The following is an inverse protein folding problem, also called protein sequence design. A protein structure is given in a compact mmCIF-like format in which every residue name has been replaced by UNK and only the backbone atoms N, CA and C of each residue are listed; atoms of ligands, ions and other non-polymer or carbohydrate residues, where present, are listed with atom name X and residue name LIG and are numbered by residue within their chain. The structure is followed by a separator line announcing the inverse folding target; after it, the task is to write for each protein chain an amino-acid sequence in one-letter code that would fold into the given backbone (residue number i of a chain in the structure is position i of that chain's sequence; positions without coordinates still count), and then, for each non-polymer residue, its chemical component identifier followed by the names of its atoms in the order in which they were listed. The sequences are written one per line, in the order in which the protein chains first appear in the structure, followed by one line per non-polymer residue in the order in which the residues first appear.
data_IF_924547610716
#
_entry.id   IF_924547610716
#
_cell.length_a   1.000
_cell.length_b   1.000
_cell.length_c   1.000
_cell.angle_alpha   90.00
_cell.angle_beta   90.00
_cell.angle_gamma   90.00
#
_symmetry.space_group_name_H-M   'P 1'
#
loop_
_entity.id
_entity.type
_entity.pdbx_description
1 polymer ?
#
# COMPACT_ATOMS: atom_id res chain seq x y z
N UNK A 1 4.53 26.23 0.13
CA UNK A 1 5.18 26.48 -1.39
C UNK A 1 4.97 24.89 -1.77
N UNK A 2 4.73 23.99 -2.67
CA UNK A 2 5.01 22.80 -3.20
C UNK A 2 6.48 22.70 -3.51
N UNK A 3 6.98 23.16 -3.79
CA UNK A 3 9.07 22.84 -3.45
C UNK A 3 9.60 22.76 -2.39
N UNK A 4 9.09 22.99 -1.57
CA UNK A 4 9.88 22.71 -0.25
C UNK A 4 9.16 21.85 1.05
N UNK A 5 7.66 21.81 0.70
CA UNK A 5 6.86 21.07 1.34
C UNK A 5 6.09 19.93 0.88
N UNK A 6 6.10 18.72 1.60
CA UNK A 6 5.47 17.69 1.44
C UNK A 6 3.99 17.56 0.52
N UNK A 7 3.46 18.95 0.94
CA UNK A 7 1.92 19.16 0.03
C UNK A 7 1.68 20.67 0.51
N UNK A 8 1.04 20.88 -0.63
CA UNK A 8 0.40 22.44 -0.74
C UNK A 8 -0.31 23.08 -2.20
N UNK A 9 -0.53 24.18 -2.46
CA UNK A 9 -0.68 24.65 -3.44
C UNK A 9 -0.21 25.67 -4.13
N UNK A 10 0.08 25.66 -5.39
CA UNK A 10 0.69 25.88 -5.91
C UNK A 10 -0.23 26.79 -7.16
N UNK A 11 -0.74 27.74 -7.46
CA UNK A 11 -1.72 28.20 -8.75
C UNK A 11 -1.27 29.13 -9.64
N UNK A 12 -0.93 27.94 -10.57
CA UNK A 12 -0.99 28.08 -12.38
C UNK A 12 1.16 28.33 -12.25
N UNK A 13 2.14 28.27 -11.28
CA UNK A 13 3.56 28.43 -11.38
C UNK A 13 4.33 27.89 -10.46
N UNK A 14 5.06 27.10 -10.54
CA UNK A 14 6.50 26.62 -9.75
C UNK A 14 7.53 28.04 -9.79
N UNK A 15 8.27 28.56 -8.90
CA UNK A 15 9.20 29.27 -8.70
C UNK A 15 10.68 28.40 -7.83
N UNK A 16 11.82 28.35 -8.51
CA UNK A 16 12.72 28.38 -7.54
C UNK A 16 13.29 29.00 -6.69
N UNK A 17 13.32 28.80 -5.53
CA UNK A 17 13.32 29.62 -4.45
C UNK A 17 15.10 30.06 -4.39
N UNK A 18 15.96 29.59 -5.22
CA UNK A 18 17.42 30.28 -5.56
C UNK A 18 17.09 31.65 -6.13
N UNK A 19 16.88 31.18 -7.69
CA UNK A 19 17.06 32.38 -7.82
C UNK A 19 15.66 33.21 -9.19
N UNK A 20 14.66 32.50 -8.51
CA UNK A 20 13.25 32.68 -9.19
C UNK A 20 12.82 32.60 -10.31
N UNK A 21 13.65 31.30 -10.95
CA UNK A 21 13.41 30.82 -12.24
C UNK A 21 11.77 30.33 -12.26
N UNK A 22 11.11 30.15 -13.13
CA UNK A 22 9.51 30.39 -13.11
C UNK A 22 9.21 29.35 -14.18
N UNK A 23 8.87 28.32 -13.30
CA UNK A 23 8.07 26.89 -14.45
C UNK A 23 6.78 27.37 -14.36
N UNK A 24 5.93 26.93 -15.28
CA UNK A 24 4.36 26.81 -15.33
C UNK A 24 4.17 25.02 -14.92
N UNK A 25 2.85 24.89 -14.67
CA UNK A 25 2.25 24.18 -14.08
C UNK A 25 2.50 22.62 -15.17
N UNK A 26 2.86 22.64 -16.17
CA UNK A 26 3.36 22.05 -17.39
C UNK A 26 4.62 21.79 -17.70
N UNK A 27 5.48 22.19 -16.80
CA UNK A 27 7.15 22.57 -16.27
C UNK A 27 7.47 23.27 -17.39
N UNK A 28 6.87 24.60 -18.18
CA UNK A 28 7.41 24.87 -19.21
C UNK A 28 8.81 25.96 -18.89
N UNK A 29 9.61 26.24 -18.71
CA UNK A 29 10.64 27.59 -18.09
C UNK A 29 9.72 28.73 -18.69
N UNK A 30 9.14 29.65 -17.85
CA UNK A 30 8.54 30.77 -18.34
C UNK A 30 9.41 31.34 -18.24
N UNK A 31 10.03 31.87 -17.17
CA UNK A 31 10.38 33.34 -16.59
C UNK A 31 12.04 33.06 -16.01
N UNK A 32 13.07 33.57 -16.41
CA UNK A 32 14.39 33.55 -15.67
C UNK A 32 14.95 35.13 -15.58
N UNK A 33 14.92 35.39 -13.76
CA UNK A 33 15.42 36.59 -13.81
C UNK A 33 17.09 37.08 -14.78
N UNK A 34 16.95 38.30 -15.11
CA UNK A 34 17.80 39.17 -15.96
C UNK A 34 18.84 38.19 -17.08
N UNK A 35 17.47 37.87 -17.52
CA UNK A 35 17.79 36.64 -19.11
C UNK A 35 18.64 37.49 -19.96
N UNK A 36 18.15 38.96 -20.08
CA UNK A 36 19.57 39.32 -20.95
C UNK A 36 20.82 39.32 -20.83
N UNK A 37 21.10 38.94 -19.61
CA UNK A 37 22.51 38.65 -19.39
C UNK A 37 23.25 37.20 -20.10
N UNK A 38 21.73 36.44 -20.00
CA UNK A 38 22.40 35.03 -20.60
C UNK A 38 22.84 35.12 -21.79
N UNK A 39 23.89 34.49 -22.38
CA UNK A 39 24.48 34.69 -23.67
C UNK A 39 23.56 32.98 -24.26
N UNK A 40 22.93 33.37 -25.55
CA UNK A 40 22.43 32.01 -26.04
C UNK A 40 21.34 31.46 -25.22
N UNK A 41 20.50 31.79 -24.56
CA UNK A 41 19.78 30.81 -23.46
C UNK A 41 18.20 30.62 -24.24
N UNK A 42 18.76 29.34 -24.35
CA UNK A 42 17.14 28.53 -24.75
C UNK A 42 16.04 27.85 -23.74
N UNK A 43 15.47 29.32 -23.71
CA UNK A 43 14.23 28.37 -22.33
C UNK A 43 13.67 26.96 -22.65
N UNK A 44 13.66 26.24 -23.62
CA UNK A 44 12.89 25.52 -24.61
C UNK A 44 13.04 24.17 -24.05
N UNK A 45 14.88 24.19 -23.28
CA UNK A 45 15.43 23.13 -23.21
C UNK A 45 15.43 23.16 -21.70
N UNK A 46 15.18 24.31 -20.82
CA UNK A 46 15.57 23.97 -19.40
C UNK A 46 14.08 24.12 -18.79
N UNK A 47 13.58 23.19 -19.22
CA UNK A 47 11.75 22.98 -18.48
C UNK A 47 12.39 22.04 -17.57
N UNK A 48 11.42 21.69 -16.49
CA UNK A 48 10.99 20.80 -15.49
C UNK A 48 11.16 19.03 -15.99
N UNK A 49 12.18 18.45 -15.47
CA UNK A 49 12.09 17.42 -16.04
C UNK A 49 10.78 16.23 -16.28
N UNK A 50 10.50 15.52 -17.15
CA UNK A 50 9.18 15.17 -16.98
C UNK A 50 9.34 13.66 -16.67
N UNK A 51 8.34 13.19 -15.62
CA UNK A 51 8.82 11.86 -15.46
C UNK A 51 6.99 10.86 -16.27
N UNK A 52 6.93 9.97 -16.48
CA UNK A 52 6.22 9.67 -17.18
C UNK A 52 5.10 8.79 -16.21
N UNK A 53 3.69 9.21 -16.42
CA UNK A 53 2.52 8.86 -15.49
C UNK A 53 1.84 8.73 -16.02
N UNK A 54 0.93 7.28 -15.54
CA UNK A 54 -0.54 7.20 -15.82
C UNK A 54 -1.49 7.07 -14.40
N UNK A 55 -2.34 6.94 -14.82
CA UNK A 55 -3.93 6.96 -13.40
C UNK A 55 -5.10 5.69 -13.99
N UNK A 56 -4.59 4.74 -12.90
CA UNK A 56 -5.82 3.65 -13.08
C UNK A 56 -6.87 3.80 -11.53
N UNK A 57 -7.95 3.75 -11.76
CA UNK A 57 -8.62 3.85 -10.91
C UNK A 57 -8.74 4.70 -10.04
N UNK A 58 -8.56 6.38 -10.33
CA UNK A 58 -7.90 7.05 -9.07
C UNK A 58 -6.17 7.38 -8.76
N UNK A 59 -5.73 6.02 -8.74
CA UNK A 59 -4.06 5.77 -8.59
C UNK A 59 -3.66 5.96 -9.33
N UNK A 60 -2.10 7.22 -9.17
CA UNK A 60 -1.55 7.59 -9.85
C UNK A 60 -0.36 7.24 -9.75
N UNK A 61 0.19 6.38 -10.93
CA UNK A 61 1.40 5.36 -10.61
C UNK A 61 2.29 6.72 -11.75
N UNK A 62 3.68 6.27 -11.22
CA UNK A 62 4.80 6.70 -12.04
C UNK A 62 6.36 6.02 -12.40
N UNK A 63 6.37 5.81 -13.74
CA UNK A 63 7.46 5.12 -14.18
C UNK A 63 8.57 6.35 -14.67
N UNK A 64 9.73 6.17 -14.04
CA UNK A 64 11.06 6.95 -14.10
C UNK A 64 11.89 6.75 -15.13
N UNK A 65 12.10 5.44 -15.94
CA UNK A 65 12.31 4.87 -17.26
C UNK A 65 12.35 6.39 -17.94
N UNK A 66 12.44 6.96 -18.94
CA UNK A 66 12.01 7.92 -20.00
C UNK A 66 11.19 7.40 -21.36
N UNK A 67 11.54 5.82 -21.18
CA UNK A 67 10.82 5.33 -22.25
C UNK A 67 10.16 3.85 -21.95
N UNK A 68 8.89 3.89 -21.19
CA UNK A 68 8.55 2.65 -20.44
C UNK A 68 8.55 1.90 -21.46
N UNK A 69 8.40 0.47 -21.08
CA UNK A 69 8.43 -0.50 -22.05
C UNK A 69 6.80 -1.29 -22.15
N UNK A 70 6.08 -0.85 -21.40
CA UNK A 70 4.77 -0.99 -21.29
C UNK A 70 3.81 0.63 -20.95
N UNK A 71 2.28 0.14 -20.90
CA UNK A 71 1.85 0.70 -20.51
C UNK A 71 0.95 0.19 -19.04
N UNK A 72 0.58 1.20 -18.50
CA UNK A 72 0.22 0.93 -16.55
C UNK A 72 -0.37 0.10 -16.86
N UNK A 73 -1.83 -0.03 -17.68
CA UNK A 73 -2.26 -1.42 -17.75
C UNK A 73 -1.98 -2.62 -18.29
N UNK A 74 -1.24 -2.70 -19.49
CA UNK A 74 -0.32 -3.89 -19.48
C UNK A 74 0.37 -4.27 -17.98
N UNK A 75 0.68 -3.37 -17.83
CA UNK A 75 1.63 -3.65 -16.16
C UNK A 75 1.12 -3.79 -15.37
N UNK A 76 -0.37 -3.31 -15.27
CA UNK A 76 -1.22 -4.41 -14.26
C UNK A 76 -1.76 -5.45 -14.41
N UNK A 77 -1.79 -5.63 -15.87
CA UNK A 77 -2.69 -7.09 -16.28
C UNK A 77 -3.87 -7.31 -15.83
N UNK A 78 -4.33 -8.64 -15.54
CA UNK A 78 -5.23 -9.57 -15.02
C UNK A 78 -5.70 -8.59 -13.26
N UNK A 79 -4.84 -8.56 -12.75
CA UNK A 79 -5.26 -7.47 -11.58
C UNK A 79 -6.24 -6.35 -11.54
N UNK A 80 -5.75 -5.52 -13.03
CA UNK A 80 -6.45 -4.28 -12.88
C UNK A 80 -8.01 -4.98 -13.39
N UNK A 81 -7.94 -5.88 -14.57
CA UNK A 81 -8.90 -6.65 -14.44
C UNK A 81 -10.07 -7.06 -13.71
N UNK A 82 -10.05 -7.37 -12.63
CA UNK A 82 -10.32 -8.22 -11.34
C UNK A 82 -10.92 -7.01 -10.42
N UNK A 83 -10.20 -5.62 -10.31
CA UNK A 83 -10.10 -4.45 -9.45
C UNK A 83 -11.06 -3.28 -10.33
N UNK A 84 -11.24 -3.40 -11.56
CA UNK A 84 -11.63 -2.64 -12.30
C UNK A 84 -13.37 -2.31 -11.65
N UNK A 85 -13.93 -0.90 -11.95
CA UNK A 85 -15.14 -0.39 -11.18
C UNK A 85 -15.51 -0.37 -9.69
N UNK A 86 -14.22 -0.68 -9.46
CA UNK A 86 -14.16 -0.75 -7.70
C UNK A 86 -14.33 0.89 -6.97
N UNK A 87 -15.23 0.76 -6.31
CA UNK A 87 -15.68 2.91 -6.38
C UNK A 87 -14.45 3.04 -5.35
N UNK A 88 -13.30 2.80 -5.68
CA UNK A 88 -12.11 3.57 -4.92
C UNK A 88 -12.35 5.26 -4.84
N UNK A 89 -12.79 6.07 -5.71
CA UNK A 89 -13.34 7.09 -5.85
C UNK A 89 -13.67 7.85 -4.56
N UNK A 90 -14.84 7.10 -4.62
CA UNK A 90 -16.61 7.37 -3.85
C UNK A 90 -15.61 7.47 -1.87
N UNK A 91 -14.70 6.53 -1.86
CA UNK A 91 -14.50 6.53 -0.09
C UNK A 91 -13.53 7.38 0.02
N UNK A 92 -13.11 8.46 1.03
CA UNK A 92 -12.51 9.24 1.47
C UNK A 92 -11.49 8.70 2.45
N UNK A 93 -9.93 9.50 2.15
CA UNK A 93 -9.10 9.56 3.24
C UNK A 93 -9.33 9.39 4.56
N UNK A 94 -9.51 8.57 5.58
CA UNK A 94 -10.34 8.36 7.02
C UNK A 94 -8.77 8.66 7.67
N UNK A 95 -8.04 8.07 7.69
CA UNK A 95 -6.56 7.87 8.46
C UNK A 95 -5.06 7.70 7.45
N UNK A 96 -3.98 8.37 7.69
CA UNK A 96 -2.64 8.24 7.09
C UNK A 96 -1.81 7.73 8.45
N UNK A 97 -1.14 6.55 8.31
CA UNK A 97 0.56 6.12 9.22
C UNK A 97 1.81 6.18 8.29
N UNK A 98 2.60 6.67 8.99
CA UNK A 98 3.95 6.59 8.32
C UNK A 98 5.08 6.10 9.78
N UNK A 99 5.53 4.70 8.83
CA UNK A 99 6.06 4.03 9.99
C UNK A 99 7.39 4.38 9.53
N UNK A 100 8.94 4.13 10.58
CA UNK A 100 9.92 4.58 9.80
C UNK A 100 10.74 3.52 10.33
N UNK A 101 10.66 2.14 9.44
CA UNK A 101 11.33 0.97 9.76
C UNK A 101 12.43 0.46 9.92
N UNK A 102 13.49 -0.43 10.46
CA UNK A 102 14.86 -0.36 10.33
C UNK A 102 14.48 -2.14 9.92
N UNK A 103 13.97 -2.04 8.92
CA UNK A 103 13.70 -3.28 8.13
C UNK A 103 13.82 -3.08 6.19
N UNK A 104 14.68 -3.66 5.52
CA UNK A 104 14.25 -3.69 4.52
C UNK A 104 12.80 -3.83 3.95
N UNK A 105 12.42 -2.83 2.73
CA UNK A 105 11.09 -2.66 2.58
C UNK A 105 10.57 -4.42 2.06
N UNK A 106 11.33 -5.13 1.52
CA UNK A 106 11.19 -6.94 1.24
C UNK A 106 10.45 -7.73 2.05
N UNK A 107 11.29 -7.37 3.50
CA UNK A 107 10.88 -7.58 4.19
C UNK A 107 9.34 -7.36 5.45
N UNK A 108 9.00 -6.34 5.36
CA UNK A 108 7.99 -5.73 5.23
C UNK A 108 6.46 -6.24 4.59
N UNK A 109 7.22 -6.60 2.97
CA UNK A 109 5.92 -7.11 2.02
C UNK A 109 6.31 -8.58 2.21
N UNK A 110 7.14 -9.35 2.51
CA UNK A 110 6.61 -11.06 2.68
C UNK A 110 5.60 -10.96 3.78
N UNK A 111 5.72 -10.07 4.89
CA UNK A 111 4.78 -10.63 6.08
C UNK A 111 3.11 -10.58 5.54
N UNK A 112 3.07 -9.41 3.82
CA UNK A 112 1.76 -9.00 3.34
C UNK A 112 1.27 -10.07 2.63
N UNK A 113 2.72 -11.44 2.14
CA UNK A 113 2.34 -12.08 1.35
C UNK A 113 2.10 -13.77 2.04
N UNK A 114 1.81 -13.92 3.21
CA UNK A 114 1.13 -14.92 4.06
C UNK A 114 0.72 -14.77 5.37
N UNK A 115 -0.29 -15.87 5.22
CA UNK A 115 -1.41 -16.00 6.74
C UNK A 115 -0.92 -16.75 8.00
N UNK A 116 0.59 -16.75 7.87
CA UNK A 116 1.21 -18.35 8.74
C UNK A 116 1.42 -17.43 9.89
N UNK A 117 1.58 -15.86 10.07
CA UNK A 117 2.08 -15.80 11.52
C UNK A 117 0.92 -15.58 12.36
N UNK A 118 -0.48 -14.84 11.51
CA UNK A 118 -1.70 -14.35 11.90
C UNK A 118 -2.26 -15.38 13.42
N UNK A 119 -2.37 -16.12 13.49
CA UNK A 119 -2.90 -16.65 14.57
C UNK A 119 -2.18 -16.36 15.72
N UNK A 120 -1.02 -16.15 15.71
CA UNK A 120 0.10 -16.14 17.08
C UNK A 120 0.43 -14.76 16.81
N UNK A 121 1.20 -14.01 16.30
CA UNK A 121 1.58 -12.47 15.99
C UNK A 121 0.16 -11.47 16.64
N UNK A 122 -1.04 -11.63 15.84
CA UNK A 122 -2.32 -11.22 15.97
C UNK A 122 -3.14 -11.71 17.42
N UNK A 123 -2.78 -12.75 17.80
CA UNK A 123 -3.58 -12.98 18.82
C UNK A 123 -4.27 -12.30 19.61
N UNK A 124 -4.00 -11.13 20.07
CA UNK A 124 -4.40 -10.17 20.82
C UNK A 124 -5.10 -9.22 19.81
N UNK A 125 -5.37 -8.90 18.66
CA UNK A 125 -5.67 -8.29 17.95
C UNK A 125 -6.78 -9.17 17.06
N UNK A 126 -6.37 -9.09 15.66
CA UNK A 126 -7.30 -9.41 14.76
C UNK A 126 -7.21 -11.38 14.42
N UNK A 127 -6.36 -12.41 15.07
CA UNK A 127 -5.93 -13.55 14.85
C UNK A 127 -7.15 -14.25 15.23
N UNK A 128 -8.13 -13.86 16.10
CA UNK A 128 -9.16 -14.72 15.96
C UNK A 128 -10.36 -14.14 15.40
N UNK A 129 -10.52 -13.43 13.99
CA UNK A 129 -11.20 -13.18 13.07
C UNK A 129 -10.98 -14.17 11.81
N UNK A 130 -10.26 -14.92 12.07
CA UNK A 130 -9.51 -15.86 11.00
C UNK A 130 -10.17 -17.30 11.09
N UNK A 131 -10.31 -17.88 10.53
CA UNK A 131 -10.26 -19.43 10.27
C UNK A 131 -9.46 -19.87 10.49
N UNK A 132 -9.23 -20.62 11.51
CA UNK A 132 -8.17 -21.55 11.73
C UNK A 132 -8.73 -23.40 11.56
N UNK A 133 -7.29 -24.21 11.77
CA UNK A 133 -8.20 -25.76 11.77
C UNK A 133 -7.58 -25.49 13.14
N UNK A 134 -7.77 -27.09 14.22
CA UNK A 134 -7.90 -27.10 15.27
C UNK A 134 -6.04 -27.39 16.09
N UNK A 135 -5.35 -26.60 14.99
CA UNK A 135 -3.86 -26.83 15.52
C UNK A 135 -3.69 -25.00 15.35
N UNK A 136 -4.27 -24.51 15.15
CA UNK A 136 -4.50 -23.07 15.05
C UNK A 136 -3.73 -22.54 14.07
N UNK A 137 -3.93 -22.79 12.63
CA UNK A 137 -3.31 -22.33 11.93
C UNK A 137 -4.33 -21.70 10.54
N UNK A 138 -4.07 -20.61 10.23
CA UNK A 138 -4.91 -20.42 9.02
C UNK A 138 -4.18 -21.40 7.78
N UNK A 139 -5.60 -20.96 6.69
CA UNK A 139 -5.20 -21.40 5.14
C UNK A 139 -5.71 -20.42 4.39
N UNK A 140 -5.54 -20.31 3.30
CA UNK A 140 -5.70 -19.86 2.17
C UNK A 140 -7.58 -19.97 1.45
N UNK A 141 -8.39 -19.42 1.73
CA UNK A 141 -9.35 -19.28 0.63
C UNK A 141 -9.78 -19.31 -0.73
N UNK A 142 -8.27 -17.88 -1.24
CA UNK A 142 -8.14 -18.23 -2.73
C UNK A 142 -7.03 -17.61 -2.81
N UNK A 143 -5.76 -17.91 -3.79
CA UNK A 143 -4.63 -17.73 -4.22
C UNK A 143 -4.61 -17.27 -5.21
N UNK A 144 -4.61 -16.82 -6.20
CA UNK A 144 -4.20 -15.68 -7.60
C UNK A 144 -2.82 -15.31 -7.73
N UNK A 145 -2.03 -15.43 -9.19
CA UNK A 145 -1.22 -15.32 -9.83
C UNK A 145 -1.72 -14.25 -10.98
N UNK A 146 -1.19 -12.96 -11.20
CA UNK A 146 -1.11 -12.10 -12.04
C UNK A 146 0.38 -11.72 -12.55
N UNK A 147 0.97 -12.45 -13.47
CA UNK A 147 2.75 -12.31 -13.65
C UNK A 147 3.21 -11.89 -12.83
N UNK A 148 3.36 -10.29 -12.53
CA UNK A 148 3.86 -10.21 -11.29
C UNK A 148 3.46 -10.13 -10.04
N UNK A 149 1.90 -9.57 -10.09
CA UNK A 149 0.77 -8.99 -9.23
C UNK A 149 0.26 -10.41 -8.40
N UNK A 150 -0.04 -10.16 -7.60
CA UNK A 150 -0.94 -11.51 -6.67
C UNK A 150 -2.43 -11.04 -5.98
N UNK A 151 -3.02 -12.04 -5.50
CA UNK A 151 -3.75 -11.40 -4.51
C UNK A 151 -3.99 -12.79 -3.52
N UNK A 152 -4.35 -12.41 -2.24
CA UNK A 152 -4.62 -13.62 -1.76
C UNK A 152 -6.42 -13.36 -0.68
N UNK A 153 -7.00 -14.12 0.05
CA UNK A 153 -8.00 -14.44 0.30
C UNK A 153 -8.21 -15.92 1.36
N UNK A 154 -8.54 -14.85 2.75
CA UNK A 154 -8.74 -16.33 3.98
C UNK A 154 -9.87 -16.33 4.57
N UNK A 155 -10.30 -17.43 4.68
CA UNK A 155 -11.59 -17.54 5.22
C UNK A 155 -11.77 -16.95 6.63
N UNK A 156 -13.00 -16.56 7.09
CA UNK A 156 -12.99 -16.05 8.12
C UNK A 156 -14.26 -16.95 9.33
N UNK A 157 -14.47 -16.43 10.77
CA UNK A 157 -15.00 -17.07 11.70
C UNK A 157 -16.29 -16.09 11.03
N UNK A 158 -17.76 -17.06 10.71
CA UNK A 158 -19.02 -16.48 10.99
C UNK A 158 -19.35 -15.54 11.90
N UNK A 159 -18.90 -16.01 13.43
CA UNK A 159 -19.54 -15.09 14.41
C UNK A 159 -18.21 -15.37 15.48
N UNK A 160 -17.00 -14.54 15.24
CA UNK A 160 -16.67 -14.29 15.57
C UNK A 160 -16.49 -13.96 17.03
N UNK A 161 -15.20 -14.26 18.25
CA UNK A 161 -15.90 -13.25 19.26
C UNK A 161 -15.28 -12.21 19.69
N UNK A 162 -16.43 -11.16 20.08
CA UNK A 162 -16.51 -9.91 19.81
C UNK A 162 -16.08 -9.28 21.42
N UNK A 163 -14.75 -8.57 21.42
CA UNK A 163 -14.75 -7.88 22.67
C UNK A 163 -16.31 -7.05 23.43
N UNK A 164 -16.17 -6.34 25.01
CA UNK A 164 -17.30 -5.96 25.19
C UNK A 164 -17.89 -4.91 24.80
N UNK A 165 -16.71 -4.48 24.16
CA UNK A 165 -16.62 -3.12 23.66
C UNK A 165 -17.45 -2.96 21.87
N UNK A 166 -16.81 -4.02 21.20
CA UNK A 166 -17.07 -4.23 19.74
C UNK A 166 -18.75 -4.82 20.24
N UNK A 167 -19.23 -5.79 21.21
CA UNK A 167 -20.94 -6.40 21.16
C UNK A 167 -21.49 -5.34 21.09
N UNK A 168 -21.27 -3.96 21.68
CA UNK A 168 -21.97 -3.05 21.79
C UNK A 168 -22.18 -2.14 21.04
N UNK A 169 -21.18 -1.96 20.03
CA UNK A 169 -21.15 -1.36 18.41
C UNK A 169 -21.82 -2.23 17.96
N UNK A 170 -21.75 -3.37 17.43
CA UNK A 170 -23.21 -4.30 16.82
C UNK A 170 -24.18 -3.99 16.86
N UNK A 171 -24.89 -3.60 18.18
CA UNK A 171 -26.30 -2.87 18.15
C UNK A 171 -26.53 -1.68 17.59
N UNK A 172 -25.44 -1.10 17.23
CA UNK A 172 -25.49 0.55 16.12
C UNK A 172 -26.54 0.30 15.21
N UNK A 173 -27.48 1.32 14.98
CA UNK A 173 -28.20 1.75 14.12
C UNK A 173 -26.71 2.51 13.21
N UNK A 174 -26.37 1.70 11.81
CA UNK A 174 -25.67 2.06 11.46
C UNK A 174 -26.18 3.02 9.71
N UNK A 175 -27.84 2.98 9.77
CA UNK A 175 -28.12 3.39 8.43
C UNK A 175 -28.13 2.58 7.22
N UNK A 176 -27.77 3.23 6.09
CA UNK A 176 -27.74 2.38 4.91
C UNK A 176 -26.39 2.38 4.58
N UNK A 177 -26.07 1.12 4.09
CA UNK A 177 -24.51 0.61 3.78
C UNK A 177 -24.67 0.46 2.23
N UNK A 178 -24.66 1.73 1.63
CA UNK A 178 -24.87 2.15 0.38
C UNK A 178 -23.75 1.90 -1.02
N UNK A 179 -22.35 1.71 0.20
CA UNK A 179 -20.94 1.84 -0.16
C UNK A 179 -20.47 0.03 -0.23
N UNK A 180 -20.67 -0.72 -1.29
CA UNK A 180 -20.20 -1.79 -1.42
C UNK A 180 -19.24 -2.41 -2.64
N UNK A 181 -17.59 -2.76 -2.39
CA UNK A 181 -16.56 -3.68 -3.30
C UNK A 181 -17.34 -4.56 -3.65
N UNK A 182 -17.81 -4.64 -4.85
CA UNK A 182 -18.17 -6.12 -5.16
C UNK A 182 -17.45 -7.22 -5.90
N UNK A 183 -16.06 -6.52 -5.79
CA UNK A 183 -14.66 -7.17 -6.36
C UNK A 183 -14.23 -8.26 -5.15
N UNK A 184 -14.96 -7.93 -3.77
CA UNK A 184 -14.46 -8.84 -2.70
C UNK A 184 -14.56 -10.37 -3.09
N UNK A 185 -13.55 -11.40 -2.86
CA UNK A 185 -13.40 -12.34 -2.66
C UNK A 185 -14.08 -12.95 -1.48
N UNK A 186 -13.38 -12.50 -0.01
CA UNK A 186 -13.66 -12.61 1.11
C UNK A 186 -14.06 -11.35 2.32
N UNK A 187 -14.07 -11.62 3.34
CA UNK A 187 -14.00 -10.20 4.15
C UNK A 187 -12.50 -9.14 4.26
N UNK A 188 -11.84 -10.18 4.20
CA UNK A 188 -10.55 -9.08 3.39
C UNK A 188 -9.62 -9.82 2.65
N UNK A 189 -9.54 -8.91 1.34
CA UNK A 189 -8.51 -9.63 0.35
C UNK A 189 -7.19 -8.41 0.22
N UNK A 190 -5.98 -9.55 0.07
CA UNK A 190 -4.85 -8.16 0.02
C UNK A 190 -3.87 -8.46 -1.49
N UNK A 191 -4.07 -7.84 -2.16
CA UNK A 191 -3.65 -7.08 -3.75
C UNK A 191 -1.98 -6.75 -3.35
N UNK A 192 -1.40 -7.77 -3.79
CA UNK A 192 -0.36 -7.42 -3.43
C UNK A 192 0.13 -6.74 -5.06
N UNK A 193 0.17 -5.44 -5.29
CA UNK A 193 1.27 -4.60 -6.87
C UNK A 193 2.38 -4.42 -6.12
N UNK A 194 3.36 -5.23 -7.26
CA UNK A 194 5.00 -5.29 -7.53
C UNK A 194 5.51 -3.89 -7.80
N UNK A 195 6.05 -3.07 -7.35
CA UNK A 195 7.23 -4.06 -6.44
C UNK A 195 6.85 -4.07 -5.16
N UNK A 196 6.03 -2.78 -4.71
CA UNK A 196 6.26 -2.43 -3.41
C UNK A 196 4.75 -1.55 -2.67
N UNK A 197 3.45 -1.91 -3.50
CA UNK A 197 2.46 -1.64 -3.05
C UNK A 197 1.47 -2.66 -2.46
N UNK A 198 0.89 -2.53 -1.68
CA UNK A 198 -0.46 -3.51 -1.63
C UNK A 198 -1.78 -2.62 -1.54
N UNK A 199 -2.81 -3.10 -2.24
CA UNK A 199 -4.44 -2.47 -1.45
C UNK A 199 -5.38 -3.67 -0.81
N UNK A 200 -5.59 -3.60 0.42
CA UNK A 200 -6.37 -4.37 0.99
C UNK A 200 -7.99 -4.08 0.98
N UNK A 201 -8.42 -4.98 0.67
CA UNK A 201 -9.94 -4.19 0.41
C UNK A 201 -10.55 -5.37 1.52
N UNK A 202 -11.31 -4.61 2.49
CA UNK A 202 -12.27 -5.48 3.41
C UNK A 202 -13.94 -5.16 3.56
N UNK A 203 -14.07 -6.26 4.33
CA UNK A 203 -15.39 -5.94 4.56
C UNK A 203 -16.17 -5.74 6.03
N UNK A 204 -15.95 -3.91 6.35
CA UNK A 204 -16.75 -3.38 7.53
C UNK A 204 -17.71 -3.21 8.24
N UNK A 205 -17.66 -3.79 9.80
CA UNK A 205 -19.24 -3.60 10.19
C UNK A 205 -20.13 -2.59 9.84
N UNK A 206 -19.70 -1.44 9.21
CA UNK A 206 -20.95 -0.33 9.03
C UNK A 206 -20.96 -0.33 7.72
N UNK A 207 -19.61 -0.81 6.33
CA UNK A 207 -19.33 -0.24 5.14
C UNK A 207 -18.29 -0.48 4.80
N UNK A 208 -18.12 -0.77 3.48
CA UNK A 208 -17.00 -1.72 3.07
C UNK A 208 -15.56 -0.45 2.79
N UNK A 209 -14.64 -0.84 2.46
CA UNK A 209 -13.36 0.18 2.91
C UNK A 209 -12.49 -0.66 2.29
N UNK A 210 -11.11 -0.02 2.08
CA UNK A 210 -10.02 -0.33 1.40
C UNK A 210 -8.87 0.49 2.50
N UNK A 211 -7.29 -0.03 2.47
CA UNK A 211 -6.23 0.17 2.78
C UNK A 211 -5.19 0.34 1.96
N UNK A 212 -4.66 1.24 1.67
CA UNK A 212 -3.16 1.25 1.07
C UNK A 212 -2.01 1.01 1.61
N UNK A 213 -0.93 -0.22 1.37
CA UNK A 213 0.43 0.33 1.51
C UNK A 213 1.29 0.27 0.42
N UNK A 214 2.29 1.32 1.03
CA UNK A 214 3.31 1.89 0.46
C UNK A 214 4.50 1.29 1.00
N UNK A 215 5.37 0.67 0.60
CA UNK A 215 7.12 0.31 1.21
C UNK A 215 7.83 1.26 0.30
N UNK A 216 8.60 2.46 1.00
CA UNK A 216 9.10 3.40 0.07
C UNK A 216 10.96 3.17 0.61
N UNK A 217 11.78 1.92 0.11
CA UNK A 217 13.06 2.13 0.27
C UNK A 217 14.09 3.21 0.33
N UNK A 218 14.60 3.27 1.65
CA UNK A 218 15.54 4.35 1.91
C UNK A 218 16.79 3.48 1.91
N UNK A 219 17.08 2.31 2.52
CA UNK A 219 18.59 1.95 2.65
C UNK A 219 18.38 0.45 2.07
N UNK A 220 19.77 -0.24 2.88
CA UNK A 220 19.75 -1.87 2.75
C UNK A 220 18.43 -2.14 3.76
N UNK A 221 18.43 -1.64 5.05
CA UNK A 221 17.56 -2.67 6.08
C UNK A 221 16.71 -1.26 6.69
N UNK A 222 16.52 -0.07 5.38
CA UNK A 222 15.83 1.03 6.15
C UNK A 222 14.81 1.43 5.35
N UNK A 223 13.41 1.44 5.64
CA UNK A 223 12.06 1.52 4.79
C UNK A 223 10.83 2.49 5.29
N UNK A 224 10.36 3.77 4.71
CA UNK A 224 9.11 4.07 5.22
C UNK A 224 7.91 3.42 4.78
N UNK A 225 7.07 2.61 5.68
CA UNK A 225 5.98 2.23 5.35
C UNK A 225 4.58 3.02 5.11
N UNK A 226 4.15 3.67 4.43
CA UNK A 226 3.01 4.61 4.26
C UNK A 226 1.62 3.37 4.29
N UNK A 227 0.76 3.29 5.23
CA UNK A 227 -0.28 3.62 5.41
C UNK A 227 -1.40 4.28 5.34
N UNK A 228 -2.21 4.07 4.13
CA UNK A 228 -3.71 5.05 4.32
C UNK A 228 -4.46 4.12 4.24
N UNK A 229 -5.86 4.51 5.25
CA UNK A 229 -6.93 4.07 5.08
C UNK A 229 -8.07 4.67 4.67
N UNK A 230 -9.06 4.34 3.94
CA UNK A 230 -10.35 4.41 3.38
C UNK A 230 -11.36 3.98 3.45
N UNK A 231 -12.36 5.19 3.95
CA UNK A 231 -13.73 4.27 4.09
C UNK A 231 -14.48 5.75 3.50
N UNK A 232 -16.10 5.41 3.56
CA UNK A 232 -17.04 6.40 3.02
C UNK A 232 -17.20 7.38 4.00
N UNK A 233 -17.23 8.66 3.94
CA UNK A 233 -17.84 9.84 4.69
C UNK A 233 -18.76 8.92 5.79
N UNK A 234 -18.32 8.94 6.92
CA UNK A 234 -19.46 8.71 7.81
C UNK A 234 -20.81 9.39 8.33
N UNK A 235 -21.79 8.80 7.75
CA UNK A 235 -23.58 9.67 8.05
C UNK A 235 -23.88 9.99 9.40
N UNK A 236 -23.53 9.08 10.39
CA UNK A 236 -24.27 8.94 11.16
C UNK A 236 -23.07 8.72 12.48
N UNK A 237 -23.19 9.29 13.52
CA UNK A 237 -22.25 9.11 14.76
C UNK A 237 -21.77 7.31 15.31
N UNK A 238 -22.80 6.55 14.77
CA UNK A 238 -22.52 5.14 15.15
C UNK A 238 -21.57 4.84 14.25
N UNK A 239 -21.30 5.09 12.61
CA UNK A 239 -20.80 4.80 11.75
C UNK A 239 -19.23 5.43 12.48
N UNK A 240 -19.03 6.56 12.37
CA UNK A 240 -18.19 6.98 13.27
C UNK A 240 -17.13 6.81 13.97
N UNK A 241 -18.13 6.14 15.33
CA UNK A 241 -17.29 5.91 16.87
C UNK A 241 -16.88 4.56 16.16
N UNK A 242 -17.03 3.34 14.91
CA UNK A 242 -16.90 2.17 14.59
C UNK A 242 -15.62 2.73 13.50
N UNK A 243 -15.61 3.64 12.65
CA UNK A 243 -14.37 3.85 11.87
C UNK A 243 -13.18 4.49 12.78
N UNK A 244 -13.51 5.55 14.21
CA UNK A 244 -12.69 5.18 14.95
C UNK A 244 -12.08 4.46 15.75
N UNK A 245 -13.40 3.32 15.97
CA UNK A 245 -12.65 2.43 16.81
C UNK A 245 -11.49 1.58 15.58
N UNK A 246 -12.45 1.41 14.45
CA UNK A 246 -11.44 0.15 13.31
C UNK A 246 -9.83 1.10 13.22
N UNK A 247 -9.59 2.34 13.35
CA UNK A 247 -8.35 3.09 13.17
C UNK A 247 -7.12 2.66 14.44
N UNK A 248 -7.99 2.77 15.77
CA UNK A 248 -7.30 2.01 16.54
C UNK A 248 -6.83 0.63 16.95
N UNK A 249 -7.66 -0.29 16.18
CA UNK A 249 -7.44 -1.78 15.82
C UNK A 249 -6.28 -1.72 14.74
N UNK A 250 -5.93 -1.13 13.59
CA UNK A 250 -5.48 -1.20 12.39
C UNK A 250 -4.48 -0.92 13.18
N UNK A 251 -4.14 0.30 13.87
CA UNK A 251 -2.73 1.07 14.68
C UNK A 251 -1.94 -0.22 15.27
N UNK A 252 -2.89 -0.94 16.23
CA UNK A 252 -2.56 -1.85 17.29
C UNK A 252 -1.46 -3.09 16.10
N UNK A 253 -2.41 -3.65 15.31
CA UNK A 253 -2.27 -5.19 13.98
C UNK A 253 -0.60 -4.16 13.75
N UNK A 254 -0.99 -2.94 12.83
CA UNK A 254 0.48 -2.42 12.41
C UNK A 254 1.75 -2.38 13.40
N UNK A 255 1.43 -2.16 14.66
CA UNK A 255 2.70 -2.28 15.58
C UNK A 255 3.27 -3.55 15.98
N UNK A 256 2.21 -4.79 15.72
CA UNK A 256 2.66 -6.10 15.94
C UNK A 256 3.52 -6.10 15.04
N UNK A 257 3.08 -6.21 13.28
CA UNK A 257 3.44 -6.12 12.33
C UNK A 257 5.32 -5.61 12.34
N UNK A 258 5.34 -3.90 12.60
CA UNK A 258 6.52 -3.50 12.38
C UNK A 258 7.88 -4.01 13.17
N UNK A 259 7.17 -4.36 14.99
CA UNK A 259 7.93 -4.86 15.34
C UNK A 259 8.49 -6.16 15.15
N UNK A 260 8.19 -7.13 14.49
CA UNK A 260 8.28 -8.13 13.90
C UNK A 260 9.43 -8.08 12.34
N UNK A 261 9.27 -7.23 11.39
CA UNK A 261 10.19 -6.85 10.57
C UNK A 261 11.56 -6.25 11.07
N UNK A 262 11.23 -5.61 12.20
CA UNK A 262 12.86 -5.15 12.26
C UNK A 262 13.71 -6.63 13.09
N UNK A 263 13.03 -7.11 13.58
CA UNK A 263 13.54 -8.00 14.50
C UNK A 263 14.04 -9.00 13.20
N UNK A 264 13.07 -9.63 12.42
CA UNK A 264 13.61 -10.44 11.34
C UNK A 264 14.68 -9.91 10.94
N UNK A 265 14.69 -8.53 10.25
CA UNK A 265 15.78 -7.59 9.80
C UNK A 265 17.20 -7.81 10.82
N UNK A 266 17.13 -8.04 12.01
CA UNK A 266 17.95 -7.90 12.81
C UNK A 266 18.64 -9.36 12.60
N UNK A 267 17.98 -10.66 12.51
CA UNK A 267 18.02 -11.86 12.31
C UNK A 267 19.01 -11.47 11.07
N UNK A 268 18.52 -11.45 9.98
CA UNK A 268 19.11 -11.13 8.66
C UNK A 268 20.37 -10.73 8.77
N UNK A 269 20.47 -10.11 9.17
CA UNK A 269 21.73 -9.05 9.41
C UNK A 269 22.63 -9.67 9.76
N UNK A 270 22.58 -10.93 10.65
CA UNK A 270 23.61 -11.75 11.35
C UNK A 270 24.68 -12.75 10.25
N UNK A 271 23.94 -12.98 9.13
CA UNK A 271 24.42 -13.75 8.14
C UNK A 271 24.37 -15.40 8.48
N UNK A 272 24.08 -15.53 9.54
CA UNK A 272 24.63 -17.26 10.27
C UNK A 272 23.32 -18.20 9.40
N UNK A 273 22.47 -17.85 9.10
CA UNK A 273 21.95 -18.67 7.65
C UNK A 273 22.07 -18.07 6.63
N UNK A 274 22.23 -18.90 5.03
CA UNK A 274 22.47 -18.28 3.75
C UNK A 274 20.95 -18.35 2.90
N UNK A 275 20.41 -19.16 3.65
CA UNK A 275 18.57 -19.44 3.04
C UNK A 275 17.69 -19.45 3.98
N UNK A 276 16.24 -18.79 3.54
CA UNK A 276 15.19 -18.49 3.92
C UNK A 276 13.96 -20.09 4.16
N UNK A 277 13.12 -20.98 4.95
CA UNK A 277 12.67 -21.68 4.14
C UNK A 277 11.18 -21.18 4.01
N UNK A 278 10.35 -21.76 2.95
CA UNK A 278 9.11 -21.24 3.32
C UNK A 278 7.88 -22.37 2.98
N UNK A 279 6.76 -22.54 3.90
CA UNK A 279 5.82 -23.09 3.38
C UNK A 279 5.66 -23.06 2.43
N UNK A 280 3.99 -24.18 2.32
CA UNK A 280 3.35 -24.08 0.90
C UNK A 280 2.39 -22.99 0.87
N UNK A 281 1.56 -22.51 2.12
CA UNK A 281 1.43 -21.33 2.66
C UNK A 281 2.16 -19.99 2.87
N UNK A 282 2.80 -20.08 2.47
CA UNK A 282 3.59 -18.89 1.89
C UNK A 282 4.49 -18.39 0.50
N UNK A 283 3.62 -19.31 -0.49
CA UNK A 283 3.56 -19.29 -1.84
C UNK A 283 3.63 -18.15 -2.59
N UNK A 284 3.20 -16.90 -1.97
CA UNK A 284 3.59 -15.63 -2.36
C UNK A 284 4.45 -14.88 -2.37
N UNK A 285 5.53 -15.80 -0.94
CA UNK A 285 6.70 -15.13 -0.81
C UNK A 285 7.66 -15.85 -2.01
N UNK A 286 7.38 -17.18 -2.57
CA UNK A 286 8.03 -17.10 -2.96
C UNK A 286 7.74 -16.43 -5.03
N UNK A 287 6.41 -16.88 -4.69
CA UNK A 287 6.14 -15.99 -6.24
C UNK A 287 6.57 -14.47 -6.55
N UNK A 288 6.78 -13.77 -5.20
CA UNK A 288 6.84 -12.40 -5.52
C UNK A 288 8.81 -12.27 -5.47
N UNK A 289 9.53 -13.42 -4.55
CA UNK A 289 11.08 -13.52 -5.01
C UNK A 289 11.26 -14.28 -6.08
N UNK A 290 10.76 -15.25 -6.89
CA UNK A 290 10.70 -15.50 -8.46
C UNK A 290 11.03 -14.47 -8.99
N UNK A 291 9.56 -13.23 -9.15
CA UNK A 291 9.39 -12.03 -9.96
C UNK A 291 10.47 -10.98 -9.79
N UNK A 292 10.91 -10.86 -8.46
CA UNK A 292 11.80 -9.91 -8.57
C UNK A 292 12.96 -10.53 -8.80
N UNK A 293 13.74 -11.86 -9.03
CA UNK A 293 14.75 -12.74 -9.48
C UNK A 293 14.61 -12.36 -11.32
N UNK A 294 14.00 -12.72 -11.64
CA UNK A 294 13.15 -12.53 -13.12
C UNK A 294 13.54 -10.96 -13.47
N UNK A 295 13.29 -9.53 -13.37
CA UNK A 295 13.00 -8.60 -13.25
C UNK A 295 14.48 -8.15 -12.70
N UNK A 296 15.37 -8.53 -11.83
CA UNK A 296 16.18 -7.34 -11.31
C UNK A 296 17.76 -8.64 -11.66
N UNK A 297 17.32 -9.72 -12.03
CA UNK A 297 18.54 -11.23 -12.29
C UNK A 297 18.94 -11.26 -10.66
N UNK A 298 19.07 -12.63 -10.88
CA UNK A 298 19.75 -12.60 -8.88
C UNK A 298 20.79 -12.17 -9.28
N UNK A 299 21.32 -11.81 -6.96
CA UNK A 299 22.31 -11.55 -6.50
C UNK A 299 23.74 -12.45 -7.28
N UNK A 300 24.23 -12.82 -8.40
CA UNK A 300 25.23 -14.02 -8.42
C UNK A 300 26.33 -13.71 -8.49
N UNK A 301 26.37 -12.48 -8.59
CA UNK A 301 27.61 -11.69 -8.23
C UNK A 301 27.99 -10.83 -6.87
N UNK A 302 27.20 -10.97 -5.66
CA UNK A 302 27.35 -10.09 -4.75
C UNK A 302 28.31 -10.95 -3.37
#
# INVERSE_FOLDING_TARGET
KLVTKEKGSCPGAVYCSFHAWLYSDEGELIRVPDEENFFDLDKSKLGLTRVNMDVWEGFIFVNLDPNPKETLREYLGGLADKLDGCPFGEASLVQTYKVDERANWKVGLDAQNEIYHLPFQHSRTIGKIFMMNEKNHCRFQEVNFYDRHSVWASEFVEDPPLTPLEKKMSGFDIGSDDYRIPQLISEFDFYVLFPNMVIILFRGPSQDGYITYNFWPLEVDRTVWEIRNYSPPAQTVSQRLIQEHFKCLIRDVLQEDSLAHELVQVGLTTRAKPVSIYQDDEIQIRHFHQVMEDHMGYYKDA
#
